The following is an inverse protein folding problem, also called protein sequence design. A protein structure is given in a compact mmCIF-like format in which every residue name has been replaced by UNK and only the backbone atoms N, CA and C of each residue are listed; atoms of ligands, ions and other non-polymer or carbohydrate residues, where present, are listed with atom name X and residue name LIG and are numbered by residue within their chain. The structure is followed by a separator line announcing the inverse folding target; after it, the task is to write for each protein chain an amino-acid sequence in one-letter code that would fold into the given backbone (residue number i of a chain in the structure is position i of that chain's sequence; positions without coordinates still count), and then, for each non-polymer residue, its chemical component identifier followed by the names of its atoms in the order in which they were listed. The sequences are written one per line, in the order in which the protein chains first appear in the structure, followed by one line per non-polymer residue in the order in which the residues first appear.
data_IF_054261017353
#
_entry.id   IF_054261017353
#
_cell.length_a   1.000
_cell.length_b   1.000
_cell.length_c   1.000
_cell.angle_alpha   90.00
_cell.angle_beta   90.00
_cell.angle_gamma   90.00
#
_symmetry.space_group_name_H-M   'P 1'
#
loop_
_entity.id
_entity.type
_entity.pdbx_description
1 polymer ?
#
# COMPACT_ATOMS: atom_id res chain seq x y z
N UNK A 1 0.61 14.86 -24.09
CA UNK A 1 0.76 16.11 -23.19
C UNK A 1 0.65 17.33 -23.95
N UNK A 2 0.90 17.65 -25.00
CA UNK A 2 0.95 18.94 -26.06
C UNK A 2 -0.81 18.79 -26.55
N UNK A 3 -1.27 18.02 -26.92
CA UNK A 3 -2.53 18.05 -27.09
C UNK A 3 -3.66 18.67 -26.01
N UNK A 4 -3.24 18.12 -25.01
CA UNK A 4 -4.21 18.32 -23.78
C UNK A 4 -3.79 19.94 -23.65
N UNK A 5 -3.10 20.70 -23.43
CA UNK A 5 -2.59 22.11 -23.80
C UNK A 5 -2.93 22.93 -24.78
N UNK A 6 -3.27 22.43 -25.65
CA UNK A 6 -4.12 22.76 -26.87
C UNK A 6 -5.86 23.27 -26.69
N UNK A 7 -5.89 21.69 -26.54
CA UNK A 7 -7.40 22.04 -25.96
C UNK A 7 -7.41 22.91 -24.56
N UNK A 8 -6.71 23.15 -23.38
CA UNK A 8 -6.91 23.75 -22.44
C UNK A 8 -7.24 25.32 -23.47
N UNK A 9 -5.88 25.71 -24.10
CA UNK A 9 -5.49 26.77 -24.49
C UNK A 9 -6.62 27.40 -25.78
N UNK A 10 -7.53 26.33 -26.51
CA UNK A 10 -9.09 26.77 -27.44
C UNK A 10 -10.34 26.65 -26.26
N UNK A 11 -10.44 26.24 -25.10
CA UNK A 11 -11.36 26.36 -24.40
C UNK A 11 -11.29 27.54 -23.52
N UNK A 12 -10.35 27.87 -22.82
CA UNK A 12 -10.20 29.69 -22.50
C UNK A 12 -10.05 30.45 -23.86
N UNK A 13 -9.84 30.24 -24.99
CA UNK A 13 -9.65 31.48 -25.52
C UNK A 13 -10.87 31.27 -26.28
N UNK A 14 -12.28 30.52 -26.04
CA UNK A 14 -13.40 30.71 -26.87
C UNK A 14 -14.47 31.03 -25.64
N UNK A 15 -14.21 31.38 -24.71
CA UNK A 15 -14.95 31.97 -23.54
C UNK A 15 -14.25 33.42 -22.89
N UNK A 16 -13.05 33.28 -23.33
CA UNK A 16 -12.63 34.88 -22.32
C UNK A 16 -12.47 36.02 -23.28
N UNK A 17 -12.57 35.70 -24.70
CA UNK A 17 -12.12 37.04 -25.39
C UNK A 17 -13.61 37.40 -26.77
N UNK A 18 -14.53 37.30 -25.92
CA UNK A 18 -15.80 38.54 -26.59
C UNK A 18 -15.37 39.62 -25.94
N UNK A 19 -15.45 40.06 -24.81
CA UNK A 19 -16.14 41.32 -24.32
C UNK A 19 -14.64 41.57 -22.97
N UNK A 20 -13.51 41.15 -22.82
CA UNK A 20 -12.40 41.83 -22.18
C UNK A 20 -12.69 41.57 -21.14
N UNK A 21 -13.80 40.93 -20.14
CA UNK A 21 -13.84 40.77 -18.93
C UNK A 21 -14.06 39.60 -18.17
N UNK A 22 -13.48 38.49 -17.35
CA UNK A 22 -13.64 37.79 -16.68
C UNK A 22 -14.69 37.69 -15.60
N UNK A 23 -15.95 37.37 -15.85
CA UNK A 23 -16.85 37.81 -15.07
C UNK A 23 -16.86 36.22 -13.99
N UNK A 24 -18.09 36.10 -13.24
CA UNK A 24 -18.28 34.79 -12.46
C UNK A 24 -18.85 33.83 -12.94
N UNK A 25 -19.69 34.09 -13.82
CA UNK A 25 -20.60 33.28 -14.81
C UNK A 25 -19.80 32.18 -15.78
N UNK A 26 -18.63 33.48 -16.16
CA UNK A 26 -17.27 32.48 -17.24
C UNK A 26 -16.76 31.49 -16.54
N UNK A 27 -16.65 32.00 -15.37
CA UNK A 27 -15.45 30.41 -14.15
C UNK A 27 -16.95 29.48 -14.49
N UNK A 28 -17.96 29.73 -14.10
CA UNK A 28 -18.74 28.52 -14.09
C UNK A 28 -19.57 27.59 -15.45
N UNK A 29 -19.27 28.52 -16.55
CA UNK A 29 -19.16 27.96 -18.26
C UNK A 29 -17.40 26.78 -18.20
N UNK A 30 -16.60 27.46 -17.96
CA UNK A 30 -15.27 26.89 -17.79
C UNK A 30 -15.23 25.97 -17.17
N UNK A 31 -15.72 25.78 -15.72
CA UNK A 31 -15.99 24.78 -14.98
C UNK A 31 -16.83 23.45 -15.73
N UNK A 32 -17.86 23.61 -16.44
CA UNK A 32 -19.00 22.91 -16.63
C UNK A 32 -18.32 22.04 -18.01
N UNK A 33 -17.34 23.01 -18.92
CA UNK A 33 -16.76 22.04 -19.78
C UNK A 33 -15.34 21.33 -19.22
N UNK A 34 -14.67 21.82 -18.26
CA UNK A 34 -13.74 20.86 -18.28
C UNK A 34 -13.97 19.74 -17.58
N UNK A 35 -15.23 19.87 -17.00
CA UNK A 35 -15.86 18.29 -15.90
C UNK A 35 -16.72 17.14 -16.90
N UNK A 36 -16.71 17.85 -18.48
CA UNK A 36 -17.15 17.19 -19.24
C UNK A 36 -15.94 16.40 -19.87
N UNK A 37 -16.11 15.10 -19.36
CA UNK A 37 -15.34 13.72 -20.01
C UNK A 37 -15.72 13.86 -21.53
N UNK A 38 -14.44 14.06 -22.33
CA UNK A 38 -14.69 13.90 -23.63
C UNK A 38 -15.09 12.28 -23.64
N UNK A 39 -16.40 12.23 -24.37
CA UNK A 39 -16.99 10.64 -24.88
C UNK A 39 -16.18 9.88 -25.50
N UNK A 40 -15.62 8.94 -24.87
CA UNK A 40 -15.00 7.92 -25.61
C UNK A 40 -15.52 7.53 -26.90
N UNK A 41 -14.37 8.51 -27.78
CA UNK A 41 -14.68 8.22 -29.39
C UNK A 41 -14.87 6.92 -29.57
N UNK A 42 -15.93 6.01 -29.84
CA UNK A 42 -16.36 4.43 -29.93
C UNK A 42 -15.12 4.43 -31.36
N UNK A 43 -14.17 3.43 -30.60
CA UNK A 43 -12.73 2.97 -31.40
C UNK A 43 -13.76 1.32 -31.79
N UNK A 44 -13.95 2.03 -33.00
CA UNK A 44 -14.70 0.38 -34.17
C UNK A 44 -13.90 -0.60 -33.36
N UNK A 45 -14.05 -1.60 -33.06
CA UNK A 45 -13.51 -2.65 -33.21
C UNK A 45 -12.85 -3.36 -34.24
N UNK A 46 -11.42 -3.35 -34.06
CA UNK A 46 -10.56 -3.62 -35.17
C UNK A 46 -9.39 -4.12 -34.36
N UNK A 47 -9.27 -4.94 -33.90
CA UNK A 47 -8.41 -6.23 -33.75
C UNK A 47 -8.79 -7.70 -33.80
N UNK A 48 -8.82 -8.74 -34.38
CA UNK A 48 -9.52 -9.96 -34.52
C UNK A 48 -8.57 -10.77 -33.51
N UNK A 49 -9.43 -11.61 -33.18
CA UNK A 49 -8.73 -12.76 -32.38
C UNK A 49 -7.89 -13.97 -32.45
N UNK A 50 -7.68 -13.68 -33.19
CA UNK A 50 -6.63 -14.67 -34.12
C UNK A 50 -5.27 -13.98 -33.58
N UNK A 51 -4.73 -13.19 -33.02
CA UNK A 51 -3.56 -12.46 -32.35
C UNK A 51 -3.52 -12.96 -31.12
N UNK A 52 -4.36 -13.35 -30.32
CA UNK A 52 -4.12 -13.47 -29.21
C UNK A 52 -3.39 -15.42 -29.03
N UNK A 53 -4.31 -15.97 -29.93
CA UNK A 53 -3.73 -17.73 -29.72
C UNK A 53 -2.34 -17.90 -30.92
N UNK A 54 -1.91 -16.98 -31.52
CA UNK A 54 -0.74 -16.92 -31.92
C UNK A 54 -0.02 -17.17 -30.71
N UNK A 55 0.04 -16.00 -29.87
CA UNK A 55 1.01 -15.71 -28.37
C UNK A 55 1.05 -16.68 -27.76
N UNK A 56 -0.04 -17.19 -27.44
CA UNK A 56 -0.27 -18.70 -26.61
C UNK A 56 0.23 -19.87 -26.81
N UNK A 57 0.70 -19.96 -28.32
CA UNK A 57 1.06 -20.83 -29.21
C UNK A 57 2.52 -20.76 -28.77
N UNK A 58 3.15 -19.31 -28.95
CA UNK A 58 4.50 -19.22 -28.84
C UNK A 58 5.46 -19.38 -27.57
N UNK A 59 4.25 -18.91 -26.44
CA UNK A 59 5.00 -19.49 -25.33
C UNK A 59 5.20 -20.58 -24.72
N UNK A 60 3.76 -21.59 -25.31
CA UNK A 60 4.02 -23.17 -24.80
C UNK A 60 5.24 -23.89 -25.34
N UNK A 61 5.69 -23.49 -27.18
CA UNK A 61 7.21 -23.99 -27.48
C UNK A 61 8.30 -23.39 -26.92
N UNK A 62 7.97 -22.23 -26.52
CA UNK A 62 9.93 -21.88 -25.81
C UNK A 62 9.56 -22.13 -24.30
N UNK A 63 8.70 -22.25 -23.46
CA UNK A 63 8.47 -22.74 -22.36
C UNK A 63 8.89 -24.66 -22.18
N UNK A 64 8.55 -24.84 -23.39
CA UNK A 64 8.74 -26.94 -23.41
C UNK A 64 10.54 -26.74 -23.69
N UNK A 65 11.33 -25.90 -24.36
CA UNK A 65 12.30 -26.17 -24.94
C UNK A 65 13.21 -26.30 -23.59
N UNK A 66 13.31 -24.74 -22.19
CA UNK A 66 13.80 -24.27 -21.71
C UNK A 66 13.76 -25.57 -20.35
N UNK A 67 13.03 -26.03 -20.41
CA UNK A 67 12.79 -27.74 -19.11
C UNK A 67 13.01 -28.69 -19.57
N UNK A 68 13.58 -28.76 -21.22
CA UNK A 68 14.28 -29.81 -21.27
C UNK A 68 15.58 -29.68 -21.39
N UNK A 69 16.01 -29.15 -21.11
CA UNK A 69 18.32 -28.81 -20.64
C UNK A 69 17.89 -28.51 -19.48
N UNK A 70 16.77 -28.85 -18.10
CA UNK A 70 17.48 -28.77 -17.03
C UNK A 70 17.20 -30.04 -16.55
N UNK A 71 16.54 -30.89 -17.16
CA UNK A 71 15.80 -32.40 -16.92
C UNK A 71 16.77 -33.30 -16.96
N UNK A 72 17.59 -32.98 -18.34
CA UNK A 72 19.29 -34.18 -19.17
C UNK A 72 20.13 -34.35 -18.34
N UNK A 73 20.56 -33.54 -16.78
CA UNK A 73 21.65 -33.52 -16.06
C UNK A 73 21.48 -34.18 -14.25
N UNK A 74 20.86 -35.16 -14.19
CA UNK A 74 20.82 -35.75 -12.61
C UNK A 74 21.32 -36.96 -12.93
N UNK A 75 22.07 -37.93 -12.55
CA UNK A 75 22.51 -39.30 -12.14
C UNK A 75 22.13 -39.37 -10.49
N UNK A 76 20.43 -39.62 -10.57
CA UNK A 76 20.22 -40.51 -9.18
C UNK A 76 21.10 -41.54 -8.87
N UNK A 77 21.58 -41.96 -7.52
CA UNK A 77 22.20 -42.84 -7.56
C UNK A 77 21.27 -43.82 -6.68
N UNK A 78 20.59 -44.89 -7.51
CA UNK A 78 19.81 -45.64 -6.20
C UNK A 78 21.12 -46.68 -5.77
N UNK A 79 20.51 -46.71 -4.37
CA UNK A 79 21.15 -47.91 -3.14
C UNK A 79 19.72 -48.52 -2.65
N UNK A 80 19.25 -49.95 -2.65
CA UNK A 80 17.97 -50.60 -2.60
C UNK A 80 17.79 -50.66 -0.96
N UNK A 81 17.04 -50.87 -0.63
CA UNK A 81 16.35 -50.81 0.69
C UNK A 81 16.53 -52.42 1.68
N UNK A 82 16.61 -52.13 2.80
CA UNK A 82 16.62 -53.39 3.57
C UNK A 82 15.81 -53.35 4.84
N UNK A 83 15.16 -53.94 4.89
CA UNK A 83 13.98 -54.40 6.50
C UNK A 83 14.18 -54.76 7.83
N UNK A 84 14.40 -54.39 8.56
CA UNK A 84 13.48 -55.11 9.69
C UNK A 84 14.43 -54.89 11.27
N UNK A 85 13.86 -54.45 11.80
CA UNK A 85 13.56 -54.64 13.30
C UNK A 85 14.22 -54.93 14.73
N UNK A 86 14.16 -54.41 15.93
CA UNK A 86 14.66 -54.74 16.99
C UNK A 86 15.34 -53.88 18.23
N UNK A 87 14.10 -53.08 18.92
CA UNK A 87 14.58 -52.76 20.45
C UNK A 87 15.58 -53.67 21.18
N UNK A 88 16.46 -53.17 22.04
CA UNK A 88 15.68 -52.96 23.12
C UNK A 88 16.31 -51.99 24.15
N UNK A 89 15.20 -51.54 24.92
CA UNK A 89 15.31 -50.83 26.22
C UNK A 89 16.37 -50.35 27.09
N UNK A 90 16.48 -48.98 27.36
CA UNK A 90 16.66 -48.44 28.73
C UNK A 90 18.04 -47.81 29.40
N UNK A 91 18.20 -46.61 28.90
CA UNK A 91 18.82 -45.55 29.40
C UNK A 91 18.46 -44.14 30.23
N UNK A 92 17.99 -44.21 31.44
CA UNK A 92 17.49 -43.25 32.39
C UNK A 92 18.79 -42.02 32.33
N UNK A 93 19.10 -40.87 31.47
CA UNK A 93 19.89 -39.83 32.13
C UNK A 93 18.93 -38.81 31.79
N UNK A 94 18.65 -38.17 33.05
CA UNK A 94 18.23 -36.82 33.19
C UNK A 94 19.21 -35.99 32.13
N UNK A 95 18.45 -35.32 30.57
CA UNK A 95 19.61 -33.81 30.62
C UNK A 95 18.35 -32.76 30.81
N UNK A 96 18.82 -31.75 31.43
CA UNK A 96 17.80 -30.56 31.41
C UNK A 96 17.63 -30.29 30.41
N UNK A 97 15.81 -29.86 29.95
CA UNK A 97 15.51 -29.57 28.68
C UNK A 97 15.95 -27.85 28.75
N UNK A 98 17.03 -27.91 28.28
CA UNK A 98 17.38 -26.72 27.55
C UNK A 98 16.56 -25.78 27.16
N UNK A 99 15.66 -25.23 27.60
CA UNK A 99 14.80 -24.24 27.54
C UNK A 99 15.07 -22.89 26.73
N UNK A 100 16.34 -23.56 25.57
CA UNK A 100 16.14 -22.38 24.36
C UNK A 100 15.22 -21.25 24.57
N UNK A 101 14.71 -20.57 25.35
CA UNK A 101 14.46 -19.30 25.06
C UNK A 101 15.04 -18.67 24.11
N UNK A 102 14.14 -18.60 23.04
CA UNK A 102 14.17 -17.58 22.44
C UNK A 102 14.42 -16.32 22.60
N UNK A 103 15.60 -15.95 23.74
CA UNK A 103 15.58 -14.20 23.73
C UNK A 103 15.15 -13.70 22.36
N UNK A 104 13.85 -13.39 21.93
CA UNK A 104 13.90 -12.55 20.85
C UNK A 104 14.19 -11.33 21.53
N UNK A 105 15.28 -10.77 20.71
CA UNK A 105 15.75 -9.24 20.53
C UNK A 105 15.31 -8.42 20.90
N UNK A 106 14.66 -7.94 22.24
CA UNK A 106 13.76 -6.64 22.34
C UNK A 106 14.18 -5.42 21.97
N UNK A 107 14.47 -5.70 21.20
CA UNK A 107 14.55 -4.19 20.53
C UNK A 107 14.06 -3.03 20.81
N UNK A 108 14.83 -2.67 21.98
CA UNK A 108 14.05 -1.37 22.97
C UNK A 108 13.20 -0.33 21.94
N UNK A 109 11.98 0.06 21.98
CA UNK A 109 11.57 0.97 21.10
C UNK A 109 12.09 2.37 21.55
N UNK A 110 12.40 3.01 20.84
CA UNK A 110 12.78 4.33 21.80
C UNK A 110 11.60 5.25 21.23
N UNK A 111 11.48 6.45 21.93
CA UNK A 111 10.40 7.21 21.76
C UNK A 111 10.73 7.95 20.46
N UNK A 112 9.76 7.85 19.88
CA UNK A 112 8.22 7.92 20.44
C UNK A 112 7.51 6.38 19.88
N UNK A 113 8.43 5.68 19.33
CA UNK A 113 7.70 4.24 18.84
C UNK A 113 7.27 3.57 19.45
N UNK A 114 7.88 3.86 21.44
CA UNK A 114 7.14 2.78 22.13
C UNK A 114 5.65 3.18 22.58
N UNK A 115 5.47 4.63 23.10
CA UNK A 115 3.91 5.11 22.92
C UNK A 115 3.01 4.92 22.32
N UNK A 116 3.28 5.16 20.76
CA UNK A 116 2.64 4.40 19.79
C UNK A 116 2.60 3.20 19.73
N UNK A 117 3.30 2.56 20.03
CA UNK A 117 2.95 1.27 20.29
C UNK A 117 2.21 0.63 21.29
N UNK A 118 2.10 1.37 22.20
CA UNK A 118 1.20 0.93 23.53
C UNK A 118 -0.42 1.38 22.83
N UNK A 119 -0.18 2.79 22.34
CA UNK A 119 -1.22 3.51 21.83
C UNK A 119 -2.20 2.39 20.75
N UNK A 120 -1.43 1.78 19.87
CA UNK A 120 -2.32 0.79 19.16
C UNK A 120 -2.45 -0.16 19.66
N UNK A 121 -1.78 -0.96 20.82
CA UNK A 121 -2.07 -2.07 21.49
C UNK A 121 -3.46 -1.82 22.21
N UNK A 122 -3.99 -0.92 22.71
CA UNK A 122 -4.65 -1.07 23.78
C UNK A 122 -5.81 -0.60 22.83
N UNK A 123 -5.77 0.04 21.58
CA UNK A 123 -7.06 -0.21 20.93
C UNK A 123 -7.62 -1.37 20.45
N UNK A 124 -9.04 -1.49 20.93
CA UNK A 124 -9.82 -2.43 20.70
C UNK A 124 -11.25 -1.89 19.42
N UNK A 125 -11.49 -3.09 18.45
CA UNK A 125 -12.33 -2.67 17.59
C UNK A 125 -13.91 -2.47 18.08
N UNK A 126 -14.51 -1.46 18.10
CA UNK A 126 -15.98 -1.17 18.62
C UNK A 126 -16.70 -2.66 17.84
N UNK A 127 -17.85 -2.61 19.08
CA UNK A 127 -18.65 -3.76 18.37
C UNK A 127 -19.79 -3.65 17.49
N UNK A 128 -20.19 -2.01 17.96
CA UNK A 128 -21.26 -1.20 16.78
C UNK A 128 -21.20 -1.28 15.84
N UNK A 129 -22.33 -1.71 14.85
CA UNK A 129 -22.37 -1.04 13.85
C UNK A 129 -21.37 -2.12 12.84
N UNK A 130 -20.91 -3.10 12.93
CA UNK A 130 -20.51 -4.51 12.77
C UNK A 130 -21.45 -5.44 11.95
N UNK A 131 -21.25 -5.80 10.84
CA UNK A 131 -21.88 -6.83 9.65
C UNK A 131 -21.59 -7.92 10.25
N UNK A 132 -22.46 -8.60 10.33
CA UNK A 132 -22.95 -10.24 10.65
C UNK A 132 -21.64 -10.89 9.62
N UNK A 133 -21.51 -10.93 8.57
CA UNK A 133 -21.01 -11.10 7.94
C UNK A 133 -19.40 -10.42 6.71
N UNK A 134 -18.48 -10.50 7.55
CA UNK A 134 -17.62 -9.79 6.24
C UNK A 134 -17.30 -10.86 4.76
N UNK A 135 -16.57 -10.03 3.82
CA UNK A 135 -16.38 -10.58 2.49
C UNK A 135 -15.20 -10.90 2.40
N UNK A 136 -14.94 -10.26 3.99
CA UNK A 136 -13.17 -10.85 3.91
C UNK A 136 -13.10 -11.88 4.97
N UNK A 137 -11.91 -12.61 4.54
CA UNK A 137 -11.13 -13.89 5.55
C UNK A 137 -10.90 -13.79 6.71
N UNK A 138 -10.54 -12.85 6.94
CA UNK A 138 -9.98 -12.18 7.88
C UNK A 138 -10.45 -11.19 8.07
N UNK A 139 -11.48 -10.13 8.13
CA UNK A 139 -12.53 -8.82 8.26
C UNK A 139 -13.52 -8.95 8.85
N UNK A 140 -13.44 -7.47 10.03
CA UNK A 140 -14.40 -6.83 10.11
C UNK A 140 -15.07 -5.97 9.64
N UNK A 141 -16.42 -5.78 8.91
CA UNK A 141 -16.73 -4.97 8.13
C UNK A 141 -18.29 -4.73 9.07
N UNK A 142 -18.47 -3.18 8.11
CA UNK A 142 -18.96 -2.11 8.92
C UNK A 142 -20.07 -1.59 8.20
N UNK A 143 -21.54 -1.58 8.57
CA UNK A 143 -22.45 -0.53 7.67
C UNK A 143 -21.79 1.13 7.28
N UNK A 144 -20.74 1.25 7.91
CA UNK A 144 -20.04 2.71 7.09
C UNK A 144 -19.43 2.29 5.86
N UNK A 145 -19.45 1.28 5.94
CA UNK A 145 -18.54 1.06 4.81
C UNK A 145 -16.74 0.61 5.13
N UNK A 146 -15.96 0.70 6.39
CA UNK A 146 -15.37 0.17 6.54
C UNK A 146 -14.88 -0.97 6.57
N UNK A 147 -13.60 -1.72 6.28
CA UNK A 147 -13.27 -3.64 6.70
C UNK A 147 -11.67 -3.01 7.23
N UNK A 148 -11.96 -3.96 8.69
CA UNK A 148 -11.03 -4.08 9.21
C UNK A 148 -10.18 -5.21 9.50
N UNK A 149 -8.34 -5.52 9.26
CA UNK A 149 -8.23 -6.76 9.54
C UNK A 149 -8.81 -6.83 11.05
N UNK A 150 -9.40 -8.48 11.68
CA UNK A 150 -9.30 -8.90 12.65
C UNK A 150 -8.64 -8.80 13.33
N UNK A 151 -7.27 -9.34 13.57
CA UNK A 151 -6.34 -9.54 14.37
C UNK A 151 -5.36 -8.66 14.56
N UNK A 152 -5.42 -7.46 13.38
CA UNK A 152 -4.44 -6.34 13.39
C UNK A 152 -4.81 -5.12 13.49
N UNK A 153 -6.42 -5.22 13.96
CA UNK A 153 -7.23 -4.41 14.09
C UNK A 153 -7.03 -3.06 13.36
N UNK A 154 -6.53 -2.86 12.29
CA UNK A 154 -6.34 -1.83 10.92
C UNK A 154 -7.19 -1.96 9.68
N UNK A 155 -7.27 -0.54 9.30
CA UNK A 155 -8.43 -0.76 8.01
C UNK A 155 -7.63 -1.37 6.89
N UNK A 156 -8.53 -2.35 6.34
CA UNK A 156 -7.72 -2.39 5.05
C UNK A 156 -8.38 -2.66 3.96
N UNK A 157 -9.36 -2.06 3.84
CA UNK A 157 -10.69 -1.43 3.07
C UNK A 157 -11.11 -0.50 3.15
N UNK A 158 -12.50 0.68 2.13
CA UNK A 158 -13.34 1.17 2.46
C UNK A 158 -14.38 1.25 1.30
N UNK A 159 -15.16 1.12 1.35
CA UNK A 159 -16.18 1.82 0.13
C UNK A 159 -16.87 2.89 0.15
N UNK A 160 -16.58 3.23 -1.35
CA UNK A 160 -17.16 4.20 -1.55
C UNK A 160 -18.78 4.27 -2.28
N UNK A 161 -19.77 4.54 -1.70
CA UNK A 161 -21.11 4.47 -2.13
C UNK A 161 -21.27 5.79 -3.32
N UNK A 162 -21.91 5.32 -4.45
CA UNK A 162 -22.34 6.52 -5.60
C UNK A 162 -22.90 7.35 -5.10
N UNK A 163 -22.75 8.05 -5.34
CA UNK A 163 -22.93 9.96 -5.08
C UNK A 163 -23.17 10.44 -3.72
N UNK A 164 -21.92 9.61 -2.67
CA UNK A 164 -22.00 9.91 -1.10
C UNK A 164 -20.62 10.02 -0.63
N UNK A 165 -19.62 9.11 -1.49
CA UNK A 165 -18.39 9.43 -0.94
C UNK A 165 -18.05 7.86 -0.22
N UNK A 166 -16.68 8.20 0.54
CA UNK A 166 -16.43 7.64 1.67
C UNK A 166 -17.30 8.13 2.89
N UNK A 167 -17.48 7.27 3.92
CA UNK A 167 -18.63 7.72 4.86
C UNK A 167 -17.10 8.10 6.14
N UNK A 168 -17.46 8.42 6.75
CA UNK A 168 -16.79 9.11 8.06
C UNK A 168 -16.72 8.06 8.68
N UNK A 169 -15.53 7.75 9.93
CA UNK A 169 -15.29 6.83 10.19
C UNK A 169 -16.27 6.99 11.83
N UNK A 170 -17.22 6.05 12.20
CA UNK A 170 -17.78 5.76 13.33
C UNK A 170 -16.79 6.03 14.87
N UNK A 171 -17.11 6.56 15.97
CA UNK A 171 -16.72 6.59 17.35
C UNK A 171 -16.03 5.41 17.54
N UNK A 172 -14.55 5.43 17.71
CA UNK A 172 -13.96 4.37 18.45
C UNK A 172 -13.11 3.76 16.72
N UNK A 173 -13.26 4.09 15.47
CA UNK A 173 -13.04 3.18 14.46
C UNK A 173 -11.85 4.23 13.92
N UNK A 174 -11.21 5.20 14.61
CA UNK A 174 -10.65 6.16 13.95
C UNK A 174 -9.10 5.79 14.25
N UNK A 175 -8.62 5.13 15.02
CA UNK A 175 -7.53 4.62 15.56
C UNK A 175 -7.20 3.25 14.89
N UNK A 176 -8.36 2.35 14.32
CA UNK A 176 -7.74 1.57 13.02
C UNK A 176 -8.05 2.03 11.68
N UNK A 177 -8.44 3.23 11.45
CA UNK A 177 -8.08 3.58 9.76
C UNK A 177 -7.30 4.96 10.02
N UNK A 178 -6.18 5.30 10.85
CA UNK A 178 -5.43 5.78 11.32
C UNK A 178 -4.27 4.90 10.91
N UNK A 179 -3.93 3.83 11.43
CA UNK A 179 -2.96 2.54 10.85
C UNK A 179 -3.49 2.32 9.66
N UNK A 180 -4.40 2.61 9.27
CA UNK A 180 -4.46 1.84 7.78
C UNK A 180 -3.94 2.75 6.94
N UNK A 181 -4.21 3.87 7.16
CA UNK A 181 -3.44 5.13 6.65
C UNK A 181 -2.17 5.48 6.54
N UNK A 182 -1.67 4.93 7.64
CA UNK A 182 0.25 4.83 8.03
C UNK A 182 0.91 3.10 7.16
N UNK A 183 -0.37 2.55 7.03
CA UNK A 183 0.19 0.62 6.59
C UNK A 183 0.30 1.41 4.89
N UNK A 184 -1.00 1.98 4.65
CA UNK A 184 -0.90 3.07 2.87
C UNK A 184 0.36 3.71 2.58
N UNK A 185 0.60 4.61 3.84
CA UNK A 185 1.63 5.53 3.36
C UNK A 185 3.40 4.69 3.40
N UNK A 186 3.12 3.28 4.11
CA UNK A 186 4.09 2.55 4.18
C UNK A 186 4.79 1.54 2.55
N UNK A 187 3.67 1.67 1.95
CA UNK A 187 3.76 0.54 0.24
C UNK A 187 4.43 2.02 -0.37
N UNK A 188 5.35 2.51 0.04
CA UNK A 188 6.46 3.13 -0.80
C UNK A 188 7.64 1.99 -1.29
N UNK A 189 8.28 2.27 -1.96
CA UNK A 189 9.76 1.38 -2.96
C UNK A 189 10.72 1.70 -1.58
N UNK A 190 11.77 0.47 -1.98
CA UNK A 190 12.43 0.44 -1.20
C UNK A 190 14.03 1.28 -2.10
N UNK A 191 14.39 2.02 -1.36
CA UNK A 191 15.40 2.99 -1.59
C UNK A 191 16.41 2.61 -2.36
N UNK A 192 16.42 1.55 -3.14
CA UNK A 192 17.51 1.02 -4.08
C UNK A 192 16.86 1.24 -5.35
N UNK A 193 15.36 1.04 -5.39
CA UNK A 193 14.50 0.83 -6.78
C UNK A 193 14.30 2.40 -7.14
N UNK A 194 14.67 3.24 -6.69
CA UNK A 194 14.49 4.41 -7.00
C UNK A 194 15.45 5.04 -7.93
N UNK A 195 14.84 5.65 -9.17
CA UNK A 195 15.33 6.49 -9.95
C UNK A 195 15.28 7.76 -10.07
N UNK A 196 15.99 8.85 -10.22
CA UNK A 196 15.65 10.53 -10.36
C UNK A 196 14.60 10.88 -11.15
N UNK A 197 13.73 10.24 -11.62
CA UNK A 197 12.90 10.51 -12.72
C UNK A 197 11.41 9.99 -12.60
N UNK A 198 11.59 8.86 -11.12
CA UNK A 198 10.54 8.31 -10.51
C UNK A 198 10.25 9.36 -9.52
N UNK A 199 10.84 10.35 -8.53
CA UNK A 199 10.04 10.55 -7.39
C UNK A 199 8.95 11.52 -7.49
N UNK A 200 8.76 12.05 -9.03
CA UNK A 200 7.67 12.99 -9.31
C UNK A 200 6.14 12.03 -9.52
N UNK A 201 5.45 12.18 -8.13
CA UNK A 201 3.96 11.75 -8.27
C UNK A 201 3.75 10.35 -7.41
N UNK A 202 5.18 9.40 -7.32
CA UNK A 202 5.08 8.54 -6.30
C UNK A 202 4.90 8.81 -4.51
N UNK A 203 4.99 10.48 -4.37
CA UNK A 203 5.38 10.78 -3.10
C UNK A 203 3.60 11.00 -2.87
N UNK A 204 2.73 11.53 -3.70
CA UNK A 204 1.66 11.96 -3.75
C UNK A 204 0.76 10.93 -3.10
N UNK A 205 0.35 9.56 -3.10
CA UNK A 205 0.13 8.56 -2.58
C UNK A 205 0.48 8.60 -0.91
N UNK A 206 1.51 8.47 -0.42
CA UNK A 206 2.09 8.57 1.00
C UNK A 206 1.77 9.31 1.72
N UNK A 207 2.09 11.04 1.28
CA UNK A 207 1.43 12.29 1.75
C UNK A 207 -0.31 12.25 1.89
N UNK A 208 -0.68 11.74 0.67
CA UNK A 208 -2.24 12.46 1.02
C UNK A 208 -2.54 11.05 2.25
N UNK A 209 -1.78 9.48 2.48
CA UNK A 209 -2.42 8.78 3.74
C UNK A 209 -1.84 9.67 4.78
N UNK A 210 -0.74 9.76 4.67
CA UNK A 210 -0.42 10.86 6.27
C UNK A 210 -0.94 11.85 6.32
N UNK A 211 -1.33 12.66 5.63
CA UNK A 211 -2.47 13.81 5.91
C UNK A 211 -3.85 13.24 6.21
N UNK A 212 -4.47 11.83 5.36
CA UNK A 212 -5.67 11.64 6.26
C UNK A 212 -5.13 11.14 7.59
N UNK A 213 -4.34 10.57 8.17
CA UNK A 213 -4.28 10.04 9.41
C UNK A 213 -4.22 10.84 10.28
N UNK A 214 -3.32 12.49 9.93
CA UNK A 214 -3.15 13.47 10.73
C UNK A 214 -4.38 14.36 10.67
N UNK A 215 -5.32 14.18 10.20
CA UNK A 215 -7.11 14.40 9.88
C UNK A 215 -7.92 14.23 11.59
N UNK A 216 -7.64 12.59 11.35
CA UNK A 216 -8.08 11.97 12.15
C UNK A 216 -7.26 11.87 13.50
N UNK A 217 -5.93 12.07 13.95
CA UNK A 217 -5.01 11.40 14.90
C UNK A 217 -5.62 12.99 16.17
N UNK A 218 -5.70 12.89 17.60
CA UNK A 218 -5.67 13.31 18.64
C UNK A 218 -4.33 12.70 19.27
N UNK A 219 -3.59 11.62 19.33
CA UNK A 219 -2.73 11.67 19.91
C UNK A 219 -1.14 12.55 19.94
N UNK A 220 -0.61 12.86 20.27
CA UNK A 220 0.49 13.93 20.30
C UNK A 220 1.59 13.23 19.60
N UNK A 221 2.12 12.44 20.50
CA UNK A 221 3.15 11.69 19.43
C UNK A 221 3.35 11.10 18.52
N UNK A 222 1.60 10.38 17.85
CA UNK A 222 1.71 10.07 16.42
C UNK A 222 1.80 11.42 15.71
N UNK A 223 1.21 12.68 16.43
CA UNK A 223 0.95 13.57 15.49
C UNK A 223 2.61 14.50 14.95
N UNK A 224 3.51 14.15 15.99
CA UNK A 224 4.32 14.81 15.74
C UNK A 224 5.66 13.89 14.79
N UNK A 225 5.52 12.81 15.49
CA UNK A 225 6.02 11.65 14.19
C UNK A 225 5.53 11.53 12.49
N UNK A 226 3.77 11.75 12.36
CA UNK A 226 3.50 12.10 11.28
C UNK A 226 3.97 13.43 10.76
N UNK A 227 3.98 14.70 11.08
CA UNK A 227 5.09 15.89 10.76
C UNK A 227 6.69 15.53 9.94
N UNK A 228 6.94 14.86 11.04
CA UNK A 228 8.51 14.48 10.70
C UNK A 228 8.65 13.67 9.54
N UNK A 229 7.73 12.62 9.42
CA UNK A 229 7.76 12.31 8.43
C UNK A 229 7.38 12.92 6.91
N UNK A 230 6.26 13.56 7.04
CA UNK A 230 5.87 14.66 6.45
C UNK A 230 6.76 15.56 5.73
N UNK A 231 7.66 15.97 6.71
CA UNK A 231 8.81 17.31 6.19
C UNK A 231 9.61 16.51 5.37
N UNK A 232 10.73 14.98 5.97
CA UNK A 232 10.92 14.47 5.15
C UNK A 232 10.82 14.13 3.65
N UNK A 233 9.47 13.54 3.80
CA UNK A 233 8.88 13.47 2.16
C UNK A 233 8.33 14.98 1.41
N UNK A 234 8.35 15.83 1.59
CA UNK A 234 8.07 16.91 1.03
C UNK A 234 9.41 17.97 0.94
N UNK A 235 10.84 17.36 1.38
CA UNK A 235 12.07 17.78 1.30
C UNK A 235 12.56 16.79 0.29
N UNK A 236 12.17 15.53 0.05
CA UNK A 236 12.69 14.48 -1.57
C UNK A 236 12.01 15.18 -2.26
N UNK A 237 10.80 16.06 -2.16
CA UNK A 237 10.30 16.44 -3.81
C UNK A 237 10.87 17.83 -3.89
N UNK A 238 11.52 18.32 -3.14
CA UNK A 238 11.70 20.00 -3.21
C UNK A 238 13.54 20.25 -3.44
N UNK A 239 13.66 19.11 -3.03
CA UNK A 239 15.60 19.15 -2.99
C UNK A 239 16.23 19.20 -4.05
N UNK A 240 16.97 19.77 -4.94
CA UNK A 240 17.73 19.85 -6.08
C UNK A 240 19.08 19.22 -5.72
N UNK A 241 19.30 18.98 -4.52
CA UNK A 241 20.44 17.86 -4.31
C UNK A 241 20.47 16.75 -3.99
N UNK A 242 20.72 15.90 -5.11
CA UNK A 242 20.69 14.57 -5.22
C UNK A 242 20.79 13.56 -3.91
N UNK A 243 22.00 14.01 -3.62
CA UNK A 243 22.87 13.43 -1.82
C UNK A 243 21.06 13.67 -0.75
N UNK A 244 21.18 15.09 -0.59
CA UNK A 244 20.21 15.44 0.77
C UNK A 244 18.43 14.92 0.50
N UNK A 245 18.26 14.08 -1.02
CA UNK A 245 16.95 13.96 -1.52
C UNK A 245 17.03 12.51 -1.23
N UNK A 246 18.34 11.52 -1.57
CA UNK A 246 18.64 10.44 -1.20
C UNK A 246 18.32 9.92 -0.14
N UNK A 247 19.34 10.67 0.95
CA UNK A 247 19.24 10.12 2.32
C UNK A 247 18.14 10.42 2.96
N UNK A 248 16.86 12.04 2.63
CA UNK A 248 15.76 12.11 3.29
C UNK A 248 14.56 11.05 3.28
N UNK A 249 15.02 10.64 1.43
CA UNK A 249 13.96 8.88 1.10
C UNK A 249 14.77 8.08 2.22
N UNK A 250 15.31 7.51 2.31
CA UNK A 250 16.03 6.58 2.94
C UNK A 250 15.61 6.49 4.71
N UNK A 251 15.52 7.92 4.90
CA UNK A 251 15.39 8.07 6.21
C UNK A 251 13.59 7.89 6.18
N UNK A 252 12.73 8.82 5.43
CA UNK A 252 11.19 8.53 5.26
C UNK A 252 10.88 7.28 5.29
N UNK A 253 11.41 6.20 4.50
CA UNK A 253 11.51 5.19 4.15
C UNK A 253 11.38 4.08 5.80
N UNK A 254 12.75 4.40 6.40
CA UNK A 254 13.15 3.34 7.54
C UNK A 254 12.15 3.96 8.37
N UNK A 255 11.72 5.51 8.58
CA UNK A 255 10.47 5.52 9.63
C UNK A 255 9.44 4.74 9.56
N UNK A 256 9.07 4.93 8.28
CA UNK A 256 7.83 4.43 7.74
C UNK A 256 7.31 2.60 7.95
N UNK A 257 8.67 2.01 7.26
CA UNK A 257 9.23 1.04 7.86
C UNK A 257 8.76 0.06 9.29
N UNK A 258 9.39 0.92 9.86
CA UNK A 258 9.26 1.05 11.34
C UNK A 258 7.65 1.09 11.94
N UNK A 259 7.70 2.22 11.65
CA UNK A 259 5.87 1.91 12.19
C UNK A 259 5.17 1.23 11.26
N UNK A 260 4.91 0.99 10.17
CA UNK A 260 4.32 -0.41 9.77
C UNK A 260 4.45 -1.55 10.53
N UNK A 261 5.85 -2.02 10.59
CA UNK A 261 5.90 -3.10 11.46
C UNK A 261 5.31 -3.08 13.10
N UNK A 262 5.07 -1.97 13.88
CA UNK A 262 4.54 -1.52 15.22
C UNK A 262 2.75 -1.80 14.88
N UNK A 263 2.48 -1.29 13.08
CA UNK A 263 0.88 -1.59 13.07
C UNK A 263 0.72 -2.91 12.83
N UNK A 264 1.55 -3.55 12.04
CA UNK A 264 1.26 -4.95 12.34
C UNK A 264 1.53 -5.98 13.31
N UNK A 265 1.99 -5.36 14.43
CA UNK A 265 2.00 -6.02 15.57
C UNK A 265 3.33 -6.68 15.81
N UNK A 266 4.63 -6.07 14.72
CA UNK A 266 5.86 -7.01 15.00
C UNK A 266 6.71 -6.44 15.33
#
# INVERSE_FOLDING_TARGET
MKDRLNEYRNALNSTVFKDNQFKAEHKQQVLVKLNQRPEPKKRKDWMPRAMSVAFIAFLLLAGGYFLSEQLGKSPVNIAEPTSEQGLPQRGDTGLPVEETKQEEEDSVLESPYLEISDYFTRYELPEEGRLDSSEAVNGVSYENGYTFNKDKKYMVGRIHYEGTGPKEPTEGQEVGVIMGWIAGAAAIQHPENQTAYMTLGILDPPLTSLGQAKELNDFEPLEEWIIEVEDLLKHVQSSENEEERKQSYEEAYEMLQKMYSIVEGQ
#
